data_IF_808297777755
#
_entry.id   IF_808297777755
#
_cell.length_a   1.000
_cell.length_b   1.000
_cell.length_c   1.000
_cell.angle_alpha   90.00
_cell.angle_beta   90.00
_cell.angle_gamma   90.00
#
_symmetry.space_group_name_H-M   'P 1'
#
loop_
_entity.id
_entity.type
_entity.pdbx_description
1 polymer ?
#
# COMPACT_ATOMS: atom_id res chain seq x y z
N UNK A 1 -2.69 -8.01 29.94
CA UNK A 1 -2.92 -8.78 29.29
C UNK A 1 -3.53 -8.37 27.83
N UNK A 2 -2.85 -7.96 27.13
CA UNK A 2 -3.47 -7.10 26.10
C UNK A 2 -4.03 -8.25 24.90
N UNK A 3 -4.98 -7.92 24.68
CA UNK A 3 -5.37 -8.68 23.32
C UNK A 3 -5.01 -7.86 22.05
N UNK A 4 -4.22 -8.82 21.54
CA UNK A 4 -3.53 -8.20 20.34
C UNK A 4 -4.94 -8.53 19.18
N UNK A 5 -5.78 -7.81 18.52
CA UNK A 5 -6.08 -8.09 17.55
C UNK A 5 -5.77 -7.63 16.48
N UNK A 6 -5.54 -8.53 15.50
CA UNK A 6 -4.89 -8.84 14.16
C UNK A 6 -5.90 -7.94 12.74
N UNK A 7 -5.75 -7.13 12.74
CA UNK A 7 -6.24 -6.33 11.60
C UNK A 7 -5.58 -7.11 9.91
N UNK A 8 -6.01 -7.79 9.48
CA UNK A 8 -5.60 -8.23 7.88
C UNK A 8 -6.64 -7.68 7.29
N UNK A 9 -5.74 -6.64 6.02
CA UNK A 9 -6.40 -6.34 5.02
C UNK A 9 -5.97 -6.97 3.50
N UNK A 10 -7.42 -7.88 3.06
CA UNK A 10 -6.96 -8.45 2.25
C UNK A 10 -7.20 -8.26 0.72
N UNK A 11 -6.20 -7.62 0.00
CA UNK A 11 -6.05 -7.31 -1.21
C UNK A 11 -6.22 -8.30 -2.30
N UNK A 12 -7.35 -8.86 -2.30
CA UNK A 12 -7.51 -10.04 -3.34
C UNK A 12 -7.23 -9.48 -4.92
N UNK A 13 -7.01 -10.22 -5.85
CA UNK A 13 -6.96 -9.88 -7.59
C UNK A 13 -7.77 -11.09 -8.02
N UNK A 14 -9.00 -10.92 -8.10
CA UNK A 14 -9.22 -11.98 -8.71
C UNK A 14 -9.13 -11.62 -10.47
N UNK A 15 -9.11 -12.65 -11.09
CA UNK A 15 -9.60 -12.63 -12.76
C UNK A 15 -10.42 -12.64 -12.95
N UNK A 16 -10.62 -11.90 -13.52
CA UNK A 16 -12.39 -11.63 -14.77
C UNK A 16 -13.40 -11.12 -13.17
N UNK A 17 -12.81 -10.10 -12.88
CA UNK A 17 -13.47 -9.27 -11.73
C UNK A 17 -14.93 -9.96 -10.67
N UNK A 18 -14.66 -11.44 -10.64
CA UNK A 18 -15.53 -11.91 -9.96
C UNK A 18 -14.69 -12.12 -8.19
N UNK A 19 -13.83 -11.15 -7.88
CA UNK A 19 -13.05 -11.19 -7.18
C UNK A 19 -13.86 -10.00 -5.70
N UNK A 20 -13.85 -8.90 -6.41
CA UNK A 20 -13.77 -7.55 -5.92
C UNK A 20 -15.05 -7.54 -4.97
N UNK A 21 -16.45 -8.15 -5.36
CA UNK A 21 -17.60 -8.33 -4.28
C UNK A 21 -16.87 -9.32 -2.96
N UNK A 22 -16.63 -10.27 -2.92
CA UNK A 22 -15.52 -10.88 -1.99
C UNK A 22 -14.75 -10.50 -0.82
N UNK A 23 -13.83 -9.49 -1.58
CA UNK A 23 -12.80 -9.05 -1.10
C UNK A 23 -13.77 -7.86 -0.08
N UNK A 24 -14.16 -6.42 -1.03
CA UNK A 24 -14.63 -5.45 -0.22
C UNK A 24 -15.87 -6.07 0.81
N UNK A 25 -16.48 -7.16 0.83
CA UNK A 25 -17.08 -7.82 2.12
C UNK A 25 -16.11 -7.87 3.17
N UNK A 26 -15.13 -8.30 3.35
CA UNK A 26 -13.92 -8.80 4.16
C UNK A 26 -13.62 -7.47 4.99
N UNK A 27 -12.77 -6.87 4.08
CA UNK A 27 -12.76 -5.17 3.40
C UNK A 27 -13.44 -4.18 4.90
N UNK A 28 -14.82 -4.44 4.29
CA UNK A 28 -15.79 -3.68 4.92
C UNK A 28 -15.64 -3.83 6.43
N UNK A 29 -15.89 -5.23 6.99
CA UNK A 29 -16.02 -5.85 8.27
C UNK A 29 -14.45 -4.85 8.75
N UNK A 30 -13.59 -5.06 8.35
CA UNK A 30 -12.00 -4.58 8.91
C UNK A 30 -11.65 -3.23 9.14
N UNK A 31 -12.50 -2.56 7.76
CA UNK A 31 -12.45 -1.09 7.56
C UNK A 31 -13.35 -1.01 9.05
N UNK A 32 -14.77 -0.99 9.09
CA UNK A 32 -15.85 -0.76 10.29
C UNK A 32 -14.95 -0.98 12.03
N UNK A 33 -13.94 -1.69 12.00
CA UNK A 33 -13.51 -1.89 12.99
C UNK A 33 -12.41 -0.74 13.00
N UNK A 34 -11.49 -0.33 11.73
CA UNK A 34 -10.47 0.31 12.11
C UNK A 34 -11.22 1.86 12.25
N UNK A 35 -11.93 2.20 11.27
CA UNK A 35 -12.38 3.90 11.56
C UNK A 35 -14.03 3.88 12.32
N UNK A 36 -14.98 2.60 12.64
CA UNK A 36 -16.12 2.74 13.05
C UNK A 36 -17.22 2.50 12.20
N UNK A 37 -18.23 1.80 12.70
CA UNK A 37 -19.51 1.90 11.19
C UNK A 37 -19.70 3.35 10.90
N UNK A 38 -20.18 3.72 10.00
CA UNK A 38 -20.87 5.24 9.10
C UNK A 38 -19.66 6.55 9.25
N UNK A 39 -18.25 5.75 9.15
CA UNK A 39 -17.38 7.00 8.96
C UNK A 39 -17.37 7.12 7.09
N UNK A 40 -17.65 8.87 7.39
CA UNK A 40 -17.84 9.19 5.92
C UNK A 40 -16.65 9.79 5.30
N UNK A 41 -16.03 10.33 4.11
CA UNK A 41 -15.19 11.14 4.28
C UNK A 41 -15.31 12.69 4.75
N UNK A 42 -14.28 13.27 5.49
CA UNK A 42 -15.22 14.41 6.21
C UNK A 42 -16.02 14.44 7.48
N UNK A 43 -15.70 13.45 7.88
CA UNK A 43 -16.82 13.18 9.24
C UNK A 43 -15.77 13.83 10.52
N UNK A 44 -16.90 14.53 10.89
CA UNK A 44 -16.64 15.65 11.82
C UNK A 44 -15.68 14.57 13.16
N UNK A 45 -16.14 13.24 13.44
CA UNK A 45 -15.96 12.20 14.74
C UNK A 45 -15.58 10.94 13.96
N UNK A 46 -14.23 10.35 14.07
CA UNK A 46 -13.67 9.19 13.53
C UNK A 46 -14.11 8.16 14.69
N UNK A 47 -14.34 6.88 14.34
CA UNK A 47 -15.03 5.74 15.12
C UNK A 47 -14.53 4.79 15.35
N UNK A 48 -14.35 3.47 15.81
CA UNK A 48 -13.42 2.25 16.01
C UNK A 48 -11.91 2.53 16.63
N UNK A 49 -10.97 1.99 16.15
CA UNK A 49 -9.48 1.80 16.80
C UNK A 49 -8.94 3.49 16.66
N UNK A 50 -9.40 3.75 15.15
CA UNK A 50 -8.79 5.08 15.44
C UNK A 50 -9.91 6.38 16.20
N UNK A 51 -10.80 5.90 16.26
CA UNK A 51 -11.75 7.43 17.23
C UNK A 51 -11.60 7.00 18.98
N UNK A 52 -11.21 5.75 19.13
CA UNK A 52 -10.48 5.41 20.51
C UNK A 52 -9.06 6.09 20.53
N UNK A 53 -8.29 5.72 19.67
CA UNK A 53 -6.86 6.39 20.10
C UNK A 53 -6.99 7.76 20.11
N UNK A 54 -7.77 8.73 18.86
CA UNK A 54 -7.89 9.97 19.01
C UNK A 54 -8.87 10.75 20.25
N UNK A 55 -9.48 10.16 21.30
CA UNK A 55 -9.44 10.44 22.58
C UNK A 55 -8.54 10.69 23.54
N UNK A 56 -7.19 9.81 23.39
CA UNK A 56 -6.03 10.09 23.83
C UNK A 56 -5.20 11.27 24.05
N UNK A 57 -5.72 12.25 22.91
CA UNK A 57 -5.82 13.44 22.43
C UNK A 57 -3.65 13.52 22.24
N UNK A 58 -3.30 12.09 21.13
CA UNK A 58 -1.94 12.41 21.21
C UNK A 58 -1.32 12.67 19.75
N UNK A 59 0.14 13.07 20.01
CA UNK A 59 0.77 13.69 19.40
C UNK A 59 0.18 14.13 17.91
N UNK A 60 0.31 13.01 17.35
CA UNK A 60 0.24 12.90 15.65
C UNK A 60 -1.05 12.63 15.26
N UNK A 61 -1.77 13.18 16.25
CA UNK A 61 -3.16 13.39 15.40
C UNK A 61 -3.92 13.76 14.55
N UNK A 62 -2.96 14.51 13.87
CA UNK A 62 -3.05 15.03 12.93
C UNK A 62 -2.75 14.02 11.33
N UNK A 63 -1.60 13.80 11.10
CA UNK A 63 -1.54 12.80 10.60
C UNK A 63 -2.20 11.12 11.11
N UNK A 64 -2.74 11.30 12.17
CA UNK A 64 -3.94 9.72 12.24
C UNK A 64 -4.98 10.44 11.60
N UNK A 65 -5.50 11.37 11.22
CA UNK A 65 -6.86 12.26 10.82
C UNK A 65 -6.34 12.08 9.10
N UNK A 66 -5.75 12.53 9.08
CA UNK A 66 -5.36 12.87 7.89
C UNK A 66 -5.09 11.43 6.55
N UNK A 67 -4.36 10.19 7.34
CA UNK A 67 -4.55 9.14 6.76
C UNK A 67 -5.76 8.35 6.33
N UNK A 68 -6.38 8.69 7.77
CA UNK A 68 -8.29 8.66 7.90
C UNK A 68 -9.06 8.72 6.73
N UNK A 69 -8.87 10.35 6.39
CA UNK A 69 -10.23 10.35 5.52
C UNK A 69 -9.15 10.10 4.30
N UNK A 70 -7.86 9.98 3.90
CA UNK A 70 -7.25 9.69 2.35
C UNK A 70 -8.08 8.29 2.72
N UNK A 71 -8.17 7.20 3.55
CA UNK A 71 -8.47 5.71 3.47
C UNK A 71 -10.03 6.06 3.46
N UNK A 72 -10.78 6.51 3.69
CA UNK A 72 -12.28 7.30 3.31
C UNK A 72 -12.39 7.66 2.19
N UNK A 73 -11.25 8.12 1.33
CA UNK A 73 -11.70 8.76 0.45
C UNK A 73 -11.65 7.72 -0.72
N UNK A 74 -10.49 7.31 -0.46
CA UNK A 74 -10.31 5.74 -2.02
C UNK A 74 -11.26 4.72 -1.33
N UNK A 75 -11.97 4.44 -0.46
CA UNK A 75 -13.02 3.80 -0.32
C UNK A 75 -14.47 3.59 -0.56
N UNK A 76 -14.91 5.54 -0.08
CA UNK A 76 -15.91 6.01 -1.26
C UNK A 76 -16.32 5.73 -2.49
N UNK A 77 -14.70 5.94 -3.16
CA UNK A 77 -14.79 6.00 -5.11
C UNK A 77 -14.22 4.98 -5.20
N UNK A 78 -14.52 4.03 -4.80
CA UNK A 78 -14.02 2.76 -4.86
C UNK A 78 -12.69 2.83 -5.68
N UNK A 79 -11.46 3.65 -5.16
CA UNK A 79 -10.63 4.06 -5.88
C UNK A 79 -9.31 3.09 -6.19
N UNK A 80 -9.69 2.39 -5.19
CA UNK A 80 -8.52 0.84 -4.82
C UNK A 80 -8.79 0.22 -5.41
N UNK A 81 -9.90 -0.33 -6.45
CA UNK A 81 -10.20 -1.23 -7.46
C UNK A 81 -9.50 -0.95 -9.09
N UNK A 82 -8.78 0.66 -8.86
CA UNK A 82 -8.07 0.98 -10.17
C UNK A 82 -7.16 1.46 -9.65
N UNK A 83 -5.70 1.37 -10.43
CA UNK A 83 -4.30 1.10 -9.88
C UNK A 83 -4.58 3.30 -10.03
N UNK A 84 -4.51 4.14 -10.99
CA UNK A 84 -4.70 5.55 -10.87
C UNK A 84 -3.67 6.47 -10.44
N UNK A 85 -2.49 5.45 -11.19
CA UNK A 85 -0.86 5.71 -10.75
C UNK A 85 -0.65 5.63 -9.37
N UNK A 86 -1.42 5.07 -8.83
CA UNK A 86 -0.59 4.29 -7.18
C UNK A 86 -1.28 3.37 -6.60
N UNK A 87 -0.80 2.10 -7.31
CA UNK A 87 -1.76 0.71 -7.16
C UNK A 87 -1.81 0.49 -5.79
N UNK A 88 -1.10 0.95 -5.00
CA UNK A 88 -1.33 0.26 -3.55
C UNK A 88 -1.62 1.70 -2.81
N UNK A 89 -2.41 2.36 -3.30
CA UNK A 89 -3.04 3.55 -2.10
C UNK A 89 -3.80 3.17 -1.00
N UNK A 90 -4.97 2.21 -1.36
CA UNK A 90 -5.29 1.67 0.18
C UNK A 90 -4.72 1.00 1.14
N UNK A 91 -4.03 0.23 0.85
CA UNK A 91 -2.77 -0.67 1.51
C UNK A 91 -1.79 -0.05 1.90
N UNK A 92 -1.36 0.91 1.60
CA UNK A 92 -0.03 1.66 2.10
C UNK A 92 -0.95 2.61 3.30
N UNK A 93 -2.46 3.40 2.97
CA UNK A 93 -2.88 3.73 3.93
C UNK A 93 -3.40 3.15 5.46
N UNK A 94 -3.96 2.22 4.77
CA UNK A 94 -4.13 1.30 6.11
C UNK A 94 -2.72 0.63 6.72
N UNK A 95 -1.50 0.62 6.54
CA UNK A 95 -0.92 -0.06 7.34
C UNK A 95 -0.32 1.08 7.99
N UNK A 96 -0.04 2.18 7.27
CA UNK A 96 0.73 3.39 8.12
C UNK A 96 0.04 3.86 8.49
N UNK A 97 -1.55 3.48 8.87
CA UNK A 97 -3.01 4.49 10.25
C UNK A 97 -2.96 3.02 11.06
N UNK A 98 -2.74 2.38 10.77
CA UNK A 98 -2.42 1.07 11.70
C UNK A 98 -1.27 1.50 12.45
N UNK A 99 0.25 1.38 11.91
CA UNK A 99 1.03 1.90 12.52
C UNK A 99 1.01 3.06 13.30
N UNK A 100 0.27 4.01 13.24
CA UNK A 100 0.33 5.42 13.78
C UNK A 100 -0.52 5.74 14.98
N UNK A 101 -1.41 4.54 14.89
CA UNK A 101 -2.85 4.42 16.26
C UNK A 101 -1.89 3.08 17.07
N UNK A 102 -0.78 2.69 16.80
CA UNK A 102 0.15 1.62 18.07
C UNK A 102 -0.52 0.21 17.60
N UNK A 103 -1.04 0.15 16.44
CA UNK A 103 -0.61 -1.64 15.95
C UNK A 103 0.20 -1.96 15.10
N UNK A 104 0.24 -3.09 15.75
CA UNK A 104 1.21 -4.25 14.10
C UNK A 104 0.63 -4.65 13.03
N UNK A 105 0.98 -3.46 12.43
CA UNK A 105 0.63 -3.93 10.79
C UNK A 105 0.85 -4.70 10.43
N UNK A 106 0.34 -5.90 9.63
CA UNK A 106 0.99 -6.86 8.85
C UNK A 106 0.26 -6.73 7.47
N UNK A 107 1.25 -7.18 6.26
CA UNK A 107 0.72 -7.27 4.67
C UNK A 107 1.53 -8.49 4.00
N UNK A 108 0.96 -9.17 3.34
CA UNK A 108 1.50 -9.89 2.47
C UNK A 108 0.68 -10.58 1.70
N UNK A 109 1.05 -10.74 0.14
CA UNK A 109 0.57 -11.75 -0.87
C UNK A 109 0.98 -13.16 -0.32
N UNK A 110 0.07 -14.18 -1.25
CA UNK A 110 0.23 -15.48 -1.07
C UNK A 110 1.61 -16.28 -1.03
N UNK A 111 2.06 -15.96 -1.93
CA UNK A 111 4.20 -15.89 -1.63
C UNK A 111 5.30 -14.94 -0.70
N UNK A 112 4.64 -13.88 -0.52
CA UNK A 112 5.19 -12.75 0.43
C UNK A 112 6.22 -11.95 0.06
N UNK A 113 6.44 -12.21 -1.47
CA UNK A 113 7.49 -11.51 -2.04
C UNK A 113 7.11 -10.94 -2.98
N UNK A 114 6.32 -10.77 -4.07
CA UNK A 114 6.21 -9.56 -5.78
C UNK A 114 5.94 -8.57 -5.28
N UNK A 115 3.76 -8.98 -4.50
CA UNK A 115 3.31 -7.61 -4.01
C UNK A 115 4.05 -7.37 -2.84
N UNK A 116 4.35 -8.70 -1.77
CA UNK A 116 4.43 -7.33 -0.89
C UNK A 116 5.42 -6.71 -0.57
N UNK A 117 6.80 -7.25 -1.58
CA UNK A 117 7.44 -6.13 -1.55
C UNK A 117 7.19 -4.92 -2.09
N UNK A 118 6.35 -4.91 -3.37
CA UNK A 118 6.43 -3.83 -3.66
C UNK A 118 5.27 -3.00 -3.15
N UNK A 119 4.44 -3.05 -1.71
CA UNK A 119 3.57 -2.72 -1.00
C UNK A 119 4.62 -1.66 0.03
N UNK A 120 5.61 -2.79 0.47
CA UNK A 120 6.35 -2.55 1.58
C UNK A 120 7.25 -1.39 1.12
N UNK A 121 7.87 -1.27 -0.21
CA UNK A 121 8.67 -0.42 -0.88
C UNK A 121 7.90 1.05 -0.96
N UNK A 122 7.13 1.22 -0.86
CA UNK A 122 5.61 2.25 -0.79
C UNK A 122 5.72 3.07 0.66
N UNK A 123 5.77 2.16 1.34
CA UNK A 123 5.38 2.11 2.76
C UNK A 123 6.87 2.90 2.98
N UNK A 124 7.88 2.62 3.01
CA UNK A 124 9.31 2.80 3.43
C UNK A 124 9.56 4.11 2.70
N UNK A 125 8.88 4.16 1.61
CA UNK A 125 9.25 5.62 0.42
C UNK A 125 8.52 6.65 1.19
N UNK A 126 7.35 6.45 1.68
CA UNK A 126 6.66 7.19 2.22
C UNK A 126 7.02 7.36 3.71
N UNK A 127 7.49 7.06 4.62
CA UNK A 127 8.10 6.80 5.72
C UNK A 127 9.37 7.69 5.96
N UNK A 128 10.00 7.33 4.54
CA UNK A 128 11.67 7.92 4.47
C UNK A 128 10.99 9.90 4.01
N UNK A 129 10.16 9.85 3.45
CA UNK A 129 9.72 11.08 2.79
C UNK A 129 9.38 12.00 3.68
N UNK A 130 8.29 11.53 4.82
CA UNK A 130 8.20 12.75 5.59
C UNK A 130 8.95 12.84 7.15
N UNK A 131 10.01 11.69 7.37
CA UNK A 131 10.94 11.56 8.13
C UNK A 131 11.77 12.99 7.41
N UNK A 132 12.08 13.05 6.38
CA UNK A 132 13.22 14.65 5.63
C UNK A 132 11.79 15.36 5.75
N UNK A 133 10.64 15.72 6.71
CA UNK A 133 9.82 16.93 6.83
C UNK A 133 8.85 16.85 5.39
N UNK A 134 8.47 16.28 4.34
CA UNK A 134 7.71 16.32 3.85
C UNK A 134 6.31 15.93 4.04
N UNK A 135 4.92 16.40 3.57
CA UNK A 135 3.31 16.16 3.96
C UNK A 135 3.27 14.44 3.64
N UNK A 136 2.31 14.26 4.37
CA UNK A 136 1.92 12.84 3.39
C UNK A 136 1.45 12.90 1.81
N UNK A 137 2.08 12.15 1.30
CA UNK A 137 1.67 11.99 -0.25
C UNK A 137 0.01 11.85 -0.37
N UNK A 138 -0.54 12.62 -1.21
CA UNK A 138 -1.89 13.05 -1.52
C UNK A 138 -2.53 11.59 -2.17
N UNK A 139 -3.55 11.08 -2.54
CA UNK A 139 -3.71 9.79 -3.20
C UNK A 139 -4.02 9.85 -4.78
N UNK A 140 -3.46 9.00 -5.44
CA UNK A 140 -3.59 8.76 -6.39
C UNK A 140 -3.17 10.18 -7.30
N UNK A 141 -1.88 10.82 -6.76
CA UNK A 141 -0.94 12.17 -6.92
C UNK A 141 0.21 10.82 -7.62
N UNK A 142 0.91 11.71 -9.12
CA UNK A 142 2.07 11.21 -9.04
C UNK A 142 3.22 11.59 -8.35
N UNK A 143 4.21 10.82 -8.19
CA UNK A 143 5.26 11.26 -7.26
C UNK A 143 6.41 12.13 -7.88
N UNK A 144 6.28 13.11 -7.34
CA UNK A 144 7.77 14.68 -7.85
C UNK A 144 8.80 13.41 -7.95
N UNK A 145 9.80 14.21 -8.86
CA UNK A 145 11.00 13.62 -9.14
C UNK A 145 11.88 13.58 -7.64
N UNK A 146 12.25 13.78 -6.63
CA UNK A 146 12.16 13.71 -5.42
C UNK A 146 11.65 12.57 -4.74
N UNK A 147 10.55 12.51 -4.75
CA UNK A 147 10.17 11.18 -4.64
C UNK A 147 10.15 9.65 -5.38
N UNK A 148 10.28 10.10 -7.00
CA UNK A 148 11.03 9.09 -7.52
C UNK A 148 11.90 8.19 -7.47
N UNK A 149 13.22 9.48 -7.37
CA UNK A 149 14.36 8.70 -6.76
C UNK A 149 14.51 7.80 -5.35
N UNK A 150 14.04 8.68 -4.82
CA UNK A 150 13.73 7.89 -3.02
C UNK A 150 12.87 6.51 -3.21
N UNK A 151 11.64 6.51 -4.38
CA UNK A 151 11.35 5.44 -4.55
C UNK A 151 12.35 4.39 -5.21
N UNK A 152 12.96 4.81 -6.03
CA UNK A 152 13.88 3.73 -7.05
C UNK A 152 15.11 3.26 -6.09
N UNK A 153 15.93 4.22 -5.11
CA UNK A 153 16.29 3.84 -3.77
C UNK A 153 16.01 2.79 -3.23
N UNK A 154 14.41 2.97 -2.95
CA UNK A 154 13.78 1.62 -1.88
C UNK A 154 13.76 0.46 -2.57
N UNK A 155 13.76 0.73 -3.86
CA UNK A 155 13.38 -0.32 -4.68
C UNK A 155 14.79 -1.25 -4.50
N UNK A 156 15.44 -0.77 -4.97
CA UNK A 156 17.38 -1.06 -5.43
C UNK A 156 17.92 -1.82 -3.57
N UNK A 157 17.45 -0.90 -2.65
CA UNK A 157 18.55 -1.08 -1.73
C UNK A 157 17.41 -1.93 -0.38
N UNK A 158 16.17 -1.67 -0.59
CA UNK A 158 15.18 -1.67 0.56
C UNK A 158 14.98 -3.53 1.17
N UNK A 159 16.27 -4.28 0.79
CA UNK A 159 16.06 -5.52 1.30
C UNK A 159 14.64 -6.68 0.40
N UNK A 160 14.29 -6.31 -0.47
CA UNK A 160 13.26 -6.93 -1.08
C UNK A 160 13.61 -7.75 -2.40
N UNK A 161 15.05 -7.48 -2.80
CA UNK A 161 15.44 -7.97 -4.00
C UNK A 161 16.51 -9.41 -3.40
N UNK A 162 16.60 -9.03 -1.97
CA UNK A 162 17.87 -10.56 -1.52
C UNK A 162 16.70 -11.57 -0.80
N UNK A 163 15.20 -10.78 -0.50
CA UNK A 163 13.97 -12.16 -0.43
C UNK A 163 13.56 -12.92 -1.14
N UNK A 164 13.22 -12.03 -2.46
CA UNK A 164 13.45 -12.89 -3.81
C UNK A 164 14.34 -14.14 -4.22
N UNK A 165 15.64 -13.41 -4.65
CA UNK A 165 16.66 -14.44 -4.41
C UNK A 165 16.72 -15.37 -3.22
N UNK A 166 16.61 -15.59 -1.96
CA UNK A 166 16.65 -16.36 -1.21
C UNK A 166 15.50 -17.44 -1.51
N UNK A 167 14.37 -16.73 -1.88
CA UNK A 167 13.18 -17.90 -2.07
C UNK A 167 12.81 -18.44 -3.64
N UNK A 168 14.34 -18.14 -4.38
CA UNK A 168 14.24 -18.58 -5.93
C UNK A 168 15.44 -18.80 -6.42
N UNK A 169 16.33 -18.48 -5.82
CA UNK A 169 18.00 -18.53 -6.04
C UNK A 169 18.29 -17.69 -7.47
N UNK A 170 17.07 -16.73 -7.70
CA UNK A 170 17.09 -15.62 -8.80
C UNK A 170 16.63 -14.48 -8.43
N UNK A 171 16.40 -13.10 -8.49
CA UNK A 171 15.90 -12.13 -8.05
C UNK A 171 14.91 -11.50 -9.47
N UNK A 172 14.46 -11.16 -9.69
CA UNK A 172 12.92 -10.47 -9.79
C UNK A 172 11.36 -10.03 -9.32
N UNK A 173 10.84 -8.81 -9.79
CA UNK A 173 9.54 -8.11 -9.27
C UNK A 173 8.61 -9.29 -10.34
N UNK A 174 8.09 -9.70 -10.13
CA UNK A 174 6.68 -10.40 -11.25
C UNK A 174 5.77 -9.07 -11.82
N UNK A 175 5.66 -8.28 -10.26
CA UNK A 175 4.91 -7.43 -10.64
C UNK A 175 5.15 -6.31 -11.69
N UNK A 176 6.18 -6.37 -12.06
CA UNK A 176 6.87 -5.41 -13.07
C UNK A 176 7.13 -6.14 -14.37
N UNK A 177 5.73 -6.96 -14.76
CA UNK A 177 6.21 -7.88 -15.88
C UNK A 177 5.49 -6.60 -16.88
N UNK A 178 5.87 -6.63 -18.38
CA UNK A 178 4.73 -6.21 -19.26
C UNK A 178 3.77 -7.25 -19.79
N UNK A 179 2.35 -6.80 -19.29
CA UNK A 179 1.42 -7.93 -19.37
C UNK A 179 0.78 -7.39 -20.86
N UNK A 180 0.90 -8.28 -22.23
CA UNK A 180 0.32 -7.79 -23.25
C UNK A 180 -1.09 -6.81 -23.40
N UNK A 181 -2.00 -6.94 -22.10
CA UNK A 181 -3.19 -6.30 -22.15
C UNK A 181 -2.80 -5.27 -21.12
N UNK A 182 -3.36 -3.52 -21.70
CA UNK A 182 -2.85 -2.99 -20.82
C UNK A 182 -3.50 -3.19 -19.92
N UNK A 183 -5.20 -3.28 -19.72
CA UNK A 183 -5.88 -3.44 -18.80
C UNK A 183 -5.12 -3.72 -17.22
N UNK A 184 -4.41 -4.77 -17.52
CA UNK A 184 -3.85 -5.17 -16.59
C UNK A 184 -2.37 -4.56 -15.73
N UNK A 185 -1.80 -3.58 -16.97
CA UNK A 185 -0.61 -3.42 -16.61
C UNK A 185 -0.70 -2.10 -15.20
N UNK A 186 0.45 -2.18 -14.62
CA UNK A 186 0.18 -1.05 -13.69
C UNK A 186 1.09 -0.01 -14.08
N UNK A 187 0.87 1.35 -13.19
CA UNK A 187 2.11 2.18 -13.78
C UNK A 187 3.03 2.53 -13.21
N UNK A 188 3.43 1.23 -12.63
CA UNK A 188 5.01 1.45 -12.56
C UNK A 188 5.79 1.53 -12.72
N UNK A 189 6.25 1.68 -14.38
CA UNK A 189 7.45 2.35 -15.41
C UNK A 189 7.01 3.97 -15.07
N UNK A 190 6.00 4.43 -14.93
CA UNK A 190 5.85 6.14 -14.64
C UNK A 190 5.84 6.43 -13.21
N UNK A 191 5.40 5.82 -12.11
CA UNK A 191 5.66 5.82 -11.33
C UNK A 191 7.01 5.71 -10.11
N UNK A 192 7.91 5.08 -11.09
CA UNK A 192 9.62 5.06 -10.48
C UNK A 192 9.81 5.73 -11.68
N UNK A 193 9.71 6.41 -13.02
CA UNK A 193 10.39 7.62 -13.87
C UNK A 193 11.67 6.76 -14.08
N UNK A 194 11.97 5.61 -14.00
CA UNK A 194 13.59 5.77 -14.21
C UNK A 194 13.63 4.18 -15.27
N UNK A 195 13.81 4.12 -16.49
CA UNK A 195 13.65 2.56 -16.90
C UNK A 195 14.54 2.07 -16.27
N UNK A 196 15.89 2.11 -16.38
CA UNK A 196 17.04 1.75 -15.73
C UNK A 196 16.88 0.44 -14.55
N UNK A 197 16.24 1.07 -13.75
CA UNK A 197 16.38 0.50 -12.06
C UNK A 197 14.54 0.32 -12.42
N UNK A 198 13.91 0.41 -13.40
CA UNK A 198 12.69 -0.69 -13.71
C UNK A 198 13.21 -1.70 -14.50
N UNK A 199 14.12 -1.92 -15.22
CA UNK A 199 14.65 -3.32 -15.52
C UNK A 199 15.76 -3.68 -14.69
N UNK A 200 16.27 -2.96 -13.72
CA UNK A 200 16.71 -3.91 -12.76
C UNK A 200 16.09 -4.62 -11.31
N UNK A 201 14.83 -3.79 -11.27
CA UNK A 201 13.90 -4.24 -9.99
C UNK A 201 13.26 -5.68 -10.73
N UNK A 202 13.13 -5.62 -11.69
CA UNK A 202 12.70 -6.94 -12.95
C UNK A 202 13.22 -7.93 -12.83
N UNK A 203 14.55 -7.39 -12.68
CA UNK A 203 15.69 -9.26 -12.57
C UNK A 203 15.50 -10.46 -13.77
N UNK A 204 15.31 -11.35 -13.25
CA UNK A 204 15.42 -12.56 -14.07
C UNK A 204 14.15 -12.94 -13.98
N UNK A 205 12.84 -12.15 -13.33
CA UNK A 205 11.40 -12.53 -14.00
C UNK A 205 11.18 -11.93 -15.58
N UNK A 206 12.10 -11.78 -16.24
CA UNK A 206 11.89 -11.40 -17.61
C UNK A 206 12.19 -12.60 -18.46
N UNK A 207 12.61 -13.82 -17.66
CA UNK A 207 13.51 -15.03 -18.63
C UNK A 207 12.36 -16.33 -17.84
N UNK A 208 11.68 -15.86 -17.14
CA UNK A 208 10.70 -17.29 -16.50
C UNK A 208 9.47 -16.85 -17.40
N UNK A 209 9.12 -17.81 -18.06
CA UNK A 209 7.68 -17.85 -19.25
C UNK A 209 7.04 -18.57 -17.86
N UNK A 210 5.54 -17.89 -17.89
CA UNK A 210 4.71 -18.52 -17.33
C UNK A 210 4.18 -19.49 -18.17
#
# INVERSE_FOLDING_TARGET
MHRQEHTCAIINRGTFGLGWSASDKYNADAINQLLGRSSKPGAATLGGMVGDYLKTQPANALKVKELAQQLMQILSRNSHHRDGGEPYKAAQRVTMLAYEIGAVPCWNCKSGKDRTGMLDAEIKREAISQHQGQPLSLPATPLDEKNQQLFQQVLLNGGNNEIQAYNTSASGNKVLINIPVSALKLSYDQRIGDTQVWKETQGLSRLVKG
#
